data_IF_886209227112
#
_entry.id   IF_886209227112
#
_cell.length_a   1.000
_cell.length_b   1.000
_cell.length_c   1.000
_cell.angle_alpha   90.00
_cell.angle_beta   90.00
_cell.angle_gamma   90.00
#
_symmetry.space_group_name_H-M   'P 1'
#
loop_
_entity.id
_entity.type
_entity.pdbx_description
1 polymer ?
#
# COMPACT_ATOMS: atom_id res chain seq x y z
N UNK A 1 -35.51 -9.01 -13.70
CA UNK A 1 -34.85 -8.32 -14.91
C UNK A 1 -34.59 -8.93 -16.04
N UNK A 2 -35.32 -8.54 -17.45
CA UNK A 2 -35.05 -9.53 -18.27
C UNK A 2 -33.86 -9.55 -19.03
N UNK A 3 -33.20 -9.82 -19.87
CA UNK A 3 -31.24 -10.04 -20.65
C UNK A 3 -31.70 -9.03 -21.36
N UNK A 4 -32.60 -8.30 -21.70
CA UNK A 4 -33.05 -7.82 -23.06
C UNK A 4 -33.03 -6.13 -22.79
N UNK A 5 -33.49 -5.99 -21.15
CA UNK A 5 -33.74 -5.13 -20.26
C UNK A 5 -32.30 -4.58 -19.44
N UNK A 6 -31.61 -5.22 -19.52
CA UNK A 6 -29.87 -4.96 -18.81
C UNK A 6 -29.09 -4.50 -19.84
N UNK A 7 -29.12 -5.32 -21.43
CA UNK A 7 -28.57 -4.79 -22.42
C UNK A 7 -29.35 -3.70 -22.91
N UNK A 8 -30.34 -3.02 -22.87
CA UNK A 8 -30.64 -1.68 -23.39
C UNK A 8 -30.43 -0.80 -22.13
N UNK A 9 -30.42 -1.06 -20.82
CA UNK A 9 -29.43 0.02 -19.81
C UNK A 9 -28.00 0.43 -19.67
N UNK A 10 -27.64 -1.21 -20.61
CA UNK A 10 -25.70 -0.82 -20.58
C UNK A 10 -25.66 -0.05 -21.90
N UNK A 11 -26.49 0.20 -23.12
CA UNK A 11 -26.54 0.44 -24.00
C UNK A 11 -27.01 2.11 -23.81
N UNK A 12 -27.47 2.29 -23.14
CA UNK A 12 -28.10 3.84 -22.86
C UNK A 12 -27.03 4.49 -21.57
N UNK A 13 -26.76 3.95 -21.03
CA UNK A 13 -25.30 4.51 -20.17
C UNK A 13 -24.12 4.65 -21.04
N UNK A 14 -23.79 3.86 -21.98
CA UNK A 14 -22.76 3.94 -22.48
C UNK A 14 -22.70 5.03 -23.25
N UNK A 15 -23.69 4.97 -24.21
CA UNK A 15 -24.04 6.58 -24.59
C UNK A 15 -24.26 7.80 -24.35
N UNK A 16 -24.59 7.78 -23.22
CA UNK A 16 -24.43 9.17 -22.17
C UNK A 16 -23.71 9.42 -21.38
N UNK A 17 -22.55 8.48 -21.58
CA UNK A 17 -21.27 9.03 -20.54
C UNK A 17 -19.85 8.69 -21.14
N UNK A 18 -19.47 8.46 -22.33
CA UNK A 18 -17.88 7.84 -21.89
C UNK A 18 -17.36 8.38 -23.36
N UNK A 19 -18.06 8.73 -24.62
CA UNK A 19 -17.41 8.46 -26.23
C UNK A 19 -18.61 9.09 -26.44
N UNK A 20 -17.99 10.62 -27.57
CA UNK A 20 -19.09 11.49 -28.50
C UNK A 20 -19.12 10.49 -29.80
N UNK A 21 -17.88 9.79 -30.06
CA UNK A 21 -17.73 9.51 -31.07
C UNK A 21 -17.79 7.66 -31.03
N UNK A 22 -18.07 7.29 -30.29
CA UNK A 22 -18.11 5.17 -30.01
C UNK A 22 -19.20 5.28 -29.72
N UNK A 23 -20.35 4.88 -31.36
CA UNK A 23 -21.61 4.10 -30.61
C UNK A 23 -21.34 2.71 -30.60
N UNK A 24 -22.38 2.12 -29.63
CA UNK A 24 -22.40 0.13 -29.09
C UNK A 24 -23.08 -0.19 -30.50
N UNK A 25 -21.56 -0.91 -31.12
CA UNK A 25 -22.00 -1.51 -32.40
C UNK A 25 -22.77 -3.18 -32.37
N UNK A 26 -23.72 -3.76 -33.32
CA UNK A 26 -24.23 -4.79 -33.23
C UNK A 26 -23.28 -6.33 -32.88
N UNK A 27 -21.87 -5.54 -33.40
CA UNK A 27 -20.79 -6.16 -33.26
C UNK A 27 -19.96 -6.44 -32.27
N UNK A 28 -20.47 -5.42 -30.75
CA UNK A 28 -20.28 -5.39 -29.37
C UNK A 28 -21.32 -6.03 -29.02
N UNK A 29 -22.88 -6.01 -29.01
CA UNK A 29 -23.52 -6.42 -28.65
C UNK A 29 -23.85 -7.99 -28.72
N UNK A 30 -23.21 -8.66 -30.11
CA UNK A 30 -23.19 -9.89 -30.43
C UNK A 30 -21.99 -10.92 -29.26
N UNK A 31 -21.16 -9.77 -28.94
CA UNK A 31 -19.64 -10.49 -28.21
C UNK A 31 -20.29 -10.13 -26.50
N UNK A 32 -21.49 -9.24 -26.16
CA UNK A 32 -21.90 -9.39 -24.46
C UNK A 32 -22.89 -10.76 -24.68
N UNK A 33 -23.53 -11.19 -25.32
CA UNK A 33 -24.70 -11.84 -25.23
C UNK A 33 -23.71 -13.13 -25.80
N UNK A 34 -22.64 -13.58 -26.62
CA UNK A 34 -21.99 -15.05 -26.62
C UNK A 34 -21.32 -14.58 -24.98
N UNK A 35 -21.00 -13.51 -24.58
CA UNK A 35 -19.56 -14.01 -23.05
C UNK A 35 -20.98 -14.14 -21.56
N UNK A 36 -22.73 -13.69 -22.09
CA UNK A 36 -23.41 -14.45 -20.88
C UNK A 36 -23.82 -15.38 -21.56
N UNK A 37 -24.01 -15.88 -22.59
CA UNK A 37 -24.76 -17.78 -22.38
C UNK A 37 -23.51 -18.84 -22.26
N UNK A 38 -22.23 -18.35 -22.28
CA UNK A 38 -21.05 -19.18 -21.84
C UNK A 38 -20.77 -19.37 -20.46
N UNK A 39 -21.71 -18.18 -19.93
CA UNK A 39 -21.50 -18.19 -17.98
C UNK A 39 -22.82 -19.00 -17.90
N UNK A 40 -23.73 -19.39 -18.53
CA UNK A 40 -25.05 -19.81 -18.19
C UNK A 40 -25.01 -21.35 -18.39
N UNK A 41 -24.07 -21.91 -18.94
CA UNK A 41 -23.82 -23.63 -18.79
C UNK A 41 -23.29 -24.18 -17.56
N UNK A 42 -23.29 -23.34 -16.40
CA UNK A 42 -22.40 -23.87 -15.20
C UNK A 42 -23.60 -25.08 -14.63
N UNK A 43 -24.03 -26.01 -14.81
CA UNK A 43 -24.60 -27.05 -14.65
C UNK A 43 -25.29 -26.60 -13.11
N UNK A 44 -27.00 -26.65 -12.31
CA UNK A 44 -27.19 -26.61 -11.08
C UNK A 44 -26.59 -26.98 -10.04
N UNK A 45 -25.53 -28.17 -10.04
CA UNK A 45 -24.79 -28.60 -9.17
C UNK A 45 -23.66 -28.08 -8.08
N UNK A 46 -23.52 -26.96 -9.03
CA UNK A 46 -22.16 -25.87 -8.46
C UNK A 46 -23.10 -25.43 -6.98
N UNK A 47 -24.30 -24.87 -7.21
CA UNK A 47 -25.37 -23.90 -6.43
C UNK A 47 -25.26 -23.93 -5.14
N UNK A 48 -24.98 -24.93 -4.46
CA UNK A 48 -24.63 -25.54 -3.09
C UNK A 48 -23.06 -25.03 -2.57
N UNK A 49 -22.07 -24.90 -3.09
CA UNK A 49 -20.71 -24.60 -3.14
C UNK A 49 -20.18 -23.43 -3.36
N UNK A 50 -21.16 -22.45 -3.98
CA UNK A 50 -20.67 -21.03 -3.96
C UNK A 50 -20.76 -20.27 -3.27
N UNK A 51 -21.80 -20.08 -2.53
CA UNK A 51 -22.09 -19.09 -1.17
C UNK A 51 -20.86 -18.39 -0.38
N UNK A 52 -20.17 -19.67 0.19
CA UNK A 52 -19.32 -19.16 0.82
C UNK A 52 -17.92 -18.47 0.55
N UNK A 53 -17.74 -18.65 -0.77
CA UNK A 53 -16.48 -18.53 -1.76
C UNK A 53 -16.78 -16.64 -2.04
N UNK A 54 -18.30 -16.70 -2.19
CA UNK A 54 -19.02 -15.59 -2.87
C UNK A 54 -18.63 -14.59 -1.44
N UNK A 55 -19.02 -14.90 -0.62
CA UNK A 55 -19.03 -14.04 1.01
C UNK A 55 -17.35 -13.71 0.76
N UNK A 56 -16.05 -14.50 1.00
CA UNK A 56 -14.86 -14.24 0.64
C UNK A 56 -14.11 -12.98 -0.05
N UNK A 57 -14.72 -13.17 -1.47
CA UNK A 57 -14.71 -12.37 -2.40
C UNK A 57 -15.26 -11.38 -2.35
N UNK A 58 -16.12 -11.08 -2.03
CA UNK A 58 -16.85 -9.88 -1.60
C UNK A 58 -16.43 -9.00 -0.66
N UNK A 59 -15.30 -9.53 0.54
CA UNK A 59 -15.01 -9.13 1.60
C UNK A 59 -13.77 -8.75 0.93
N UNK A 60 -13.17 -9.53 0.33
CA UNK A 60 -11.80 -8.81 -0.58
C UNK A 60 -11.89 -8.42 -1.82
N UNK A 61 -13.07 -7.82 -2.40
CA UNK A 61 -13.43 -7.32 -2.69
C UNK A 61 -13.81 -5.42 -2.29
N UNK A 62 -14.86 -5.47 -1.77
CA UNK A 62 -15.08 -4.58 -0.33
C UNK A 62 -13.42 -3.95 0.33
N UNK A 63 -12.72 -5.10 0.21
CA UNK A 63 -11.36 -4.59 1.09
C UNK A 63 -10.39 -4.04 -0.15
N UNK A 64 -10.76 -4.32 -1.58
CA UNK A 64 -10.25 -3.38 -2.63
C UNK A 64 -10.72 -2.15 -3.15
N UNK A 65 -12.15 -2.44 -3.03
CA UNK A 65 -13.01 -1.18 -3.23
C UNK A 65 -12.87 0.23 -2.43
N UNK A 66 -12.95 -0.02 -1.04
CA UNK A 66 -13.26 0.84 0.07
C UNK A 66 -11.88 1.75 -0.19
N UNK A 67 -12.16 3.03 -1.03
CA UNK A 67 -11.51 3.76 -0.54
C UNK A 67 -11.39 4.04 0.82
N UNK A 68 -10.18 4.85 1.25
CA UNK A 68 -9.54 5.14 2.73
C UNK A 68 -10.24 6.26 2.71
N UNK A 69 -11.82 6.00 2.77
CA UNK A 69 -12.62 7.64 3.74
C UNK A 69 -12.32 7.28 4.81
N UNK A 70 -11.54 7.90 5.18
CA UNK A 70 -10.96 9.01 6.59
C UNK A 70 -12.67 9.26 6.59
N UNK A 71 -13.72 9.07 8.12
CA UNK A 71 -14.05 9.40 8.22
C UNK A 71 -14.07 10.95 8.83
N UNK A 72 -14.78 12.16 8.86
CA UNK A 72 -14.26 14.08 8.83
C UNK A 72 -13.67 13.56 10.10
N UNK A 73 -12.71 13.74 10.42
CA UNK A 73 -12.00 14.45 11.46
C UNK A 73 -10.64 15.13 10.98
N UNK A 74 -11.33 16.43 9.98
CA UNK A 74 -9.93 17.62 10.02
C UNK A 74 -9.14 17.47 11.51
N UNK A 75 -7.83 16.93 11.19
CA UNK A 75 -6.75 17.75 11.63
C UNK A 75 -5.83 17.63 10.51
N UNK A 76 -5.87 18.63 9.71
CA UNK A 76 -4.61 18.87 8.87
C UNK A 76 -3.24 18.34 9.56
N UNK A 77 -2.59 17.63 8.66
CA UNK A 77 -1.46 16.64 9.13
C UNK A 77 -0.45 17.86 9.14
N UNK A 78 -0.14 17.92 10.01
CA UNK A 78 1.33 19.08 10.86
C UNK A 78 2.84 18.34 10.29
N UNK A 79 2.87 18.82 9.25
CA UNK A 79 4.56 17.98 8.94
C UNK A 79 5.25 17.45 10.31
N UNK A 80 5.32 15.94 10.18
CA UNK A 80 5.98 15.23 10.91
C UNK A 80 7.17 15.59 11.36
N UNK A 81 7.50 16.00 12.69
CA UNK A 81 8.31 16.20 13.82
C UNK A 81 8.28 14.80 14.40
N UNK A 82 9.50 14.36 14.41
CA UNK A 82 9.82 13.31 14.77
C UNK A 82 9.98 13.49 16.66
N UNK A 83 9.40 13.17 17.34
CA UNK A 83 9.65 13.16 18.90
C UNK A 83 10.70 13.17 19.34
N UNK A 84 11.23 13.82 19.98
CA UNK A 84 12.74 13.68 21.20
C UNK A 84 12.46 12.45 21.89
N UNK A 85 13.03 11.36 21.77
CA UNK A 85 12.74 10.40 22.99
C UNK A 85 12.94 10.48 24.29
N UNK A 86 11.99 10.94 25.09
CA UNK A 86 11.98 10.30 26.52
C UNK A 86 11.98 9.22 27.12
N UNK A 87 12.83 9.13 27.31
CA UNK A 87 12.75 7.48 28.05
C UNK A 87 11.29 7.30 29.17
N UNK A 88 10.19 7.15 28.56
CA UNK A 88 9.21 6.89 29.69
C UNK A 88 9.26 5.46 30.25
N UNK A 89 9.00 5.52 31.53
CA UNK A 89 8.86 4.25 32.35
C UNK A 89 7.37 4.25 32.34
N UNK A 90 7.24 2.61 31.62
CA UNK A 90 5.76 2.63 31.55
C UNK A 90 5.59 1.98 33.12
N UNK A 91 3.92 2.41 33.09
CA UNK A 91 3.49 2.48 34.39
C UNK A 91 3.13 1.01 34.71
N UNK A 92 3.68 0.46 35.44
CA UNK A 92 3.65 -1.02 36.29
C UNK A 92 5.78 -1.54 36.29
N UNK A 93 6.39 -0.70 36.40
CA UNK A 93 7.43 -1.13 36.88
C UNK A 93 8.53 -2.29 36.35
N UNK A 94 7.70 -2.78 34.94
CA UNK A 94 8.42 -3.90 34.46
C UNK A 94 9.70 -2.79 33.61
N UNK A 95 10.99 -3.16 33.64
CA UNK A 95 12.11 -2.41 32.51
C UNK A 95 11.21 -4.15 30.96
N UNK A 96 10.65 -3.31 30.77
CA UNK A 96 10.53 -4.23 29.22
C UNK A 96 12.05 -3.85 28.07
N UNK A 97 12.81 -4.67 28.78
CA UNK A 97 14.01 -4.85 28.18
C UNK A 97 14.14 -5.34 26.57
N UNK A 98 14.16 -4.40 26.15
CA UNK A 98 14.32 -4.71 24.33
C UNK A 98 14.75 -5.72 23.69
N UNK A 99 16.15 -6.09 24.20
CA UNK A 99 16.56 -7.42 23.48
C UNK A 99 16.07 -8.77 24.36
N UNK A 100 14.86 -8.84 24.71
CA UNK A 100 13.95 -9.93 24.67
C UNK A 100 13.03 -9.92 24.15
N UNK A 101 12.95 -9.08 22.87
CA UNK A 101 11.68 -8.79 22.04
C UNK A 101 12.09 -9.68 20.73
N UNK A 102 11.37 -10.93 20.32
CA UNK A 102 11.19 -11.78 19.62
C UNK A 102 10.05 -11.66 18.46
N UNK A 103 9.96 -11.28 17.06
CA UNK A 103 8.90 -11.55 16.26
C UNK A 103 8.24 -12.49 17.17
N UNK A 104 7.09 -11.92 16.83
CA UNK A 104 5.60 -12.86 17.71
C UNK A 104 5.31 -13.81 16.27
N UNK A 105 5.22 -15.28 16.70
CA UNK A 105 4.97 -16.53 15.80
C UNK A 105 3.84 -16.14 14.26
N UNK A 106 3.98 -16.52 13.11
CA UNK A 106 3.13 -16.67 12.17
C UNK A 106 2.62 -17.97 12.30
N UNK A 107 1.38 -18.18 12.49
CA UNK A 107 0.40 -19.57 12.30
C UNK A 107 -0.05 -19.36 11.06
N UNK A 108 -0.32 -20.62 10.29
CA UNK A 108 -1.10 -21.11 9.10
C UNK A 108 -2.21 -22.22 10.00
N UNK A 109 -3.11 -21.90 9.51
CA UNK A 109 -4.80 -22.31 9.99
C UNK A 109 -5.86 -22.34 8.85
N UNK A 110 -6.99 -23.07 9.35
CA UNK A 110 -7.97 -23.14 8.28
C UNK A 110 -9.09 -22.14 8.96
N UNK A 111 -10.07 -21.91 8.33
CA UNK A 111 -11.52 -21.37 8.44
C UNK A 111 -12.15 -21.78 7.56
N UNK A 112 -13.12 -22.59 7.83
CA UNK A 112 -13.89 -22.94 6.53
C UNK A 112 -13.28 -23.66 5.55
N UNK A 113 -12.56 -24.63 5.81
CA UNK A 113 -11.39 -25.00 4.68
C UNK A 113 -10.57 -24.08 3.86
N UNK A 114 -10.48 -22.87 4.30
CA UNK A 114 -9.64 -21.99 3.57
C UNK A 114 -8.49 -21.55 4.30
N UNK A 115 -7.73 -21.81 3.53
CA UNK A 115 -6.43 -21.76 4.52
C UNK A 115 -6.21 -19.82 4.95
N UNK A 116 -5.67 -19.35 5.86
CA UNK A 116 -5.06 -18.26 6.14
C UNK A 116 -3.90 -17.90 7.31
N UNK A 117 -3.16 -17.18 7.23
CA UNK A 117 -2.43 -16.98 8.42
C UNK A 117 -2.49 -15.61 9.14
N UNK A 118 -1.62 -15.95 10.56
CA UNK A 118 -1.74 -14.48 11.14
C UNK A 118 -0.48 -14.47 12.14
N UNK A 119 -0.11 -13.74 12.61
CA UNK A 119 1.20 -13.23 13.53
C UNK A 119 0.29 -12.94 15.14
N UNK A 120 1.07 -13.56 15.76
CA UNK A 120 0.61 -13.53 17.40
C UNK A 120 -0.12 -14.75 17.70
N UNK A 121 -0.35 -14.54 19.23
CA UNK A 121 -1.22 -15.16 20.15
C UNK A 121 -2.03 -14.47 19.98
N UNK A 122 -3.23 -15.28 21.08
CA UNK A 122 -4.41 -14.81 21.97
C UNK A 122 -4.11 -13.87 22.98
N UNK A 123 -4.55 -12.66 23.19
CA UNK A 123 -6.04 -12.13 22.72
C UNK A 123 -5.61 -11.37 21.49
N UNK A 124 -4.21 -10.84 21.15
CA UNK A 124 -4.01 -10.29 20.31
C UNK A 124 -3.39 -10.46 18.71
N UNK A 125 -3.68 -10.65 17.85
CA UNK A 125 -3.21 -11.27 16.35
C UNK A 125 -3.76 -10.48 15.42
N UNK A 126 -2.58 -10.39 14.35
CA UNK A 126 -3.02 -9.42 13.04
C UNK A 126 -2.89 -10.63 12.01
N UNK A 127 -3.62 -10.15 10.59
CA UNK A 127 -3.67 -10.87 9.49
C UNK A 127 -2.94 -9.44 8.61
N UNK A 128 -1.80 -9.65 7.78
CA UNK A 128 -1.25 -8.83 7.06
C UNK A 128 -1.23 -9.57 5.37
N UNK A 129 -1.63 -8.59 4.54
CA UNK A 129 -1.50 -8.65 3.58
C UNK A 129 0.27 -9.33 2.99
N UNK A 130 1.20 -8.72 3.39
CA UNK A 130 2.63 -9.15 3.13
C UNK A 130 3.19 -9.83 4.62
N UNK A 131 4.55 -10.67 4.08
CA UNK A 131 5.40 -11.73 5.39
C UNK A 131 5.90 -10.77 6.45
N UNK A 132 6.09 -9.81 5.55
CA UNK A 132 7.11 -8.10 6.45
C UNK A 132 6.92 -7.29 5.94
N UNK A 133 6.78 -6.20 7.29
CA UNK A 133 6.87 -4.72 7.18
C UNK A 133 7.72 -3.99 6.81
N UNK A 134 7.68 -3.33 5.84
CA UNK A 134 8.62 -2.12 5.02
C UNK A 134 8.82 -0.87 5.54
N UNK A 135 9.89 -0.18 6.09
CA UNK A 135 9.67 1.23 6.28
C UNK A 135 9.41 2.15 5.33
N UNK A 136 9.01 3.29 6.52
CA UNK A 136 8.06 4.03 5.54
C UNK A 136 6.88 3.67 5.14
N UNK A 137 6.51 2.59 4.71
CA UNK A 137 5.37 1.96 3.73
C UNK A 137 4.09 1.27 4.11
N UNK A 138 3.12 1.69 4.17
CA UNK A 138 1.68 1.32 5.02
C UNK A 138 1.19 0.21 4.56
N UNK A 139 1.44 -0.79 5.23
CA UNK A 139 0.85 -2.33 5.41
C UNK A 139 -0.65 -1.91 5.61
N UNK A 140 -1.51 -2.98 5.15
CA UNK A 140 -3.14 -3.39 5.40
C UNK A 140 -2.58 -4.23 6.29
N UNK A 141 -3.68 -3.89 7.85
CA UNK A 141 -3.50 -5.29 8.72
C UNK A 141 -4.93 -5.11 9.45
N UNK A 142 -5.51 -6.63 9.11
CA UNK A 142 -6.56 -6.76 10.18
C UNK A 142 -6.37 -7.27 11.44
N UNK A 143 -6.99 -6.59 12.49
CA UNK A 143 -6.82 -7.29 13.86
C UNK A 143 -7.29 -8.25 14.33
N UNK A 144 -7.52 -9.10 14.76
CA UNK A 144 -7.96 -10.08 15.74
C UNK A 144 -7.90 -10.32 17.31
N UNK A 145 -9.21 -9.68 17.57
CA UNK A 145 -9.30 -9.67 19.66
C UNK A 145 -9.88 -10.35 20.08
N UNK A 146 -9.82 -10.93 21.47
CA UNK A 146 -10.23 -11.53 22.18
C UNK A 146 -10.29 -11.05 23.14
N UNK A 147 -11.16 -11.06 24.30
CA UNK A 147 -11.34 -10.89 25.43
C UNK A 147 -11.65 -9.19 26.19
N UNK A 148 -12.01 -8.69 24.93
CA UNK A 148 -12.80 -7.66 25.45
C UNK A 148 -14.19 -7.37 24.82
N UNK A 149 -14.87 -6.68 25.12
CA UNK A 149 -16.53 -5.94 25.22
C UNK A 149 -16.16 -4.77 24.46
N UNK A 150 -14.99 -3.55 24.47
CA UNK A 150 -15.15 -2.64 24.40
C UNK A 150 -15.38 -2.20 22.85
N UNK A 151 -15.90 -0.94 22.62
CA UNK A 151 -15.82 -0.79 21.07
C UNK A 151 -14.85 -0.03 20.41
N UNK A 152 -13.56 0.30 20.61
CA UNK A 152 -13.06 1.14 20.41
C UNK A 152 -11.67 0.40 20.97
N UNK A 153 -10.48 0.44 19.86
CA UNK A 153 -9.32 0.09 20.66
C UNK A 153 -8.37 0.92 19.99
N UNK A 154 -7.56 1.58 20.45
CA UNK A 154 -6.19 2.42 20.73
C UNK A 154 -5.21 1.23 20.11
N UNK A 155 -4.14 1.95 19.32
CA UNK A 155 -2.81 1.09 18.64
C UNK A 155 -1.84 2.20 18.96
N UNK A 156 -0.88 1.62 19.52
CA UNK A 156 0.25 2.08 19.77
C UNK A 156 1.53 1.50 19.19
N UNK A 157 2.79 1.89 18.44
CA UNK A 157 3.90 0.58 18.80
C UNK A 157 4.57 1.69 19.26
N UNK A 158 6.36 0.82 19.72
CA UNK A 158 7.28 1.25 20.10
C UNK A 158 8.80 0.52 19.47
N UNK A 159 9.28 1.50 18.86
CA UNK A 159 10.66 0.87 18.78
C UNK A 159 11.65 0.28 19.39
N UNK A 160 12.34 -0.99 19.22
CA UNK A 160 13.23 -1.88 20.17
C UNK A 160 14.06 -0.73 20.56
N UNK A 161 14.28 0.56 19.70
CA UNK A 161 15.10 1.97 20.51
C UNK A 161 14.67 2.89 21.52
N UNK A 162 12.95 2.42 21.59
CA UNK A 162 12.57 3.34 22.75
C UNK A 162 11.51 4.21 21.89
N UNK A 163 11.11 4.66 20.26
CA UNK A 163 10.47 5.30 19.75
C UNK A 163 9.39 4.50 19.93
N UNK A 164 7.70 5.28 20.53
CA UNK A 164 6.90 5.76 20.60
C UNK A 164 6.06 6.17 19.53
N UNK A 165 4.87 5.64 18.81
CA UNK A 165 4.08 5.95 17.84
C UNK A 165 2.43 5.57 18.20
N UNK A 166 2.26 6.87 17.45
CA UNK A 166 0.34 6.66 17.86
C UNK A 166 0.13 5.96 16.49
N UNK A 167 -1.03 4.50 16.46
CA UNK A 167 -1.02 4.75 15.37
C UNK A 167 -2.87 5.10 14.79
N UNK A 168 -3.46 5.44 15.67
CA UNK A 168 -4.81 5.68 16.68
C UNK A 168 -5.78 4.94 16.94
N UNK A 169 -7.08 5.25 17.06
CA UNK A 169 -7.91 4.57 17.55
C UNK A 169 -9.68 4.06 16.76
N UNK A 170 -9.89 2.95 16.68
CA UNK A 170 -10.16 1.91 15.50
C UNK A 170 -12.06 1.52 16.16
N UNK A 171 -12.77 1.38 15.48
CA UNK A 171 -14.01 1.01 16.17
C UNK A 171 -13.80 -0.13 15.59
N UNK A 172 -14.38 -1.42 16.45
CA UNK A 172 -14.50 -2.60 16.77
C UNK A 172 -15.54 -3.37 16.11
N UNK A 173 -15.60 -4.11 14.98
CA UNK A 173 -16.33 -4.96 14.45
C UNK A 173 -16.68 -6.40 15.85
N UNK A 174 -17.73 -7.10 15.02
CA UNK A 174 -18.18 -8.10 15.16
C UNK A 174 -17.51 -9.59 15.24
N UNK A 175 -17.61 -10.79 15.56
CA UNK A 175 -17.28 -11.98 15.30
C UNK A 175 -16.56 -12.14 14.01
N UNK A 176 -14.73 -12.53 14.00
CA UNK A 176 -14.39 -12.86 12.63
C UNK A 176 -13.48 -13.74 12.70
N UNK A 177 -13.49 -14.89 11.94
CA UNK A 177 -12.42 -16.06 12.07
C UNK A 177 -13.24 -16.99 13.88
N UNK A 178 -12.01 -17.04 14.41
CA UNK A 178 -12.06 -17.68 16.09
C UNK A 178 -11.95 -16.56 16.89
N UNK A 179 -11.99 -14.94 16.40
CA UNK A 179 -11.71 -13.77 17.08
C UNK A 179 -13.27 -13.39 17.40
N UNK A 180 -13.24 -13.17 19.07
CA UNK A 180 -14.70 -12.25 18.76
C UNK A 180 -14.98 -10.97 18.34
N UNK A 181 -13.82 -10.50 18.11
CA UNK A 181 -13.78 -9.04 17.77
C UNK A 181 -12.74 -9.06 16.69
N UNK A 182 -12.79 -7.64 15.50
CA UNK A 182 -11.78 -7.32 14.57
C UNK A 182 -12.17 -6.22 13.71
N UNK A 183 -11.35 -5.52 13.36
CA UNK A 183 -11.05 -4.24 12.40
C UNK A 183 -9.96 -4.36 11.53
N UNK A 184 -9.74 -3.66 10.84
CA UNK A 184 -8.86 -3.34 9.83
C UNK A 184 -8.32 -1.79 9.92
N UNK A 185 -6.54 -1.99 9.70
CA UNK A 185 -5.75 -0.91 9.80
C UNK A 185 -5.20 -0.50 8.76
N UNK A 186 -4.53 0.52 8.42
CA UNK A 186 -2.95 0.83 7.90
C UNK A 186 -2.25 1.25 8.90
N UNK A 187 -1.02 0.42 8.90
CA UNK A 187 0.38 1.02 9.22
C UNK A 187 1.42 1.12 8.76
N UNK A 188 1.80 2.50 9.36
CA UNK A 188 3.19 2.88 8.84
C UNK A 188 4.72 2.83 9.43
N UNK A 189 5.21 1.93 9.73
CA UNK A 189 6.50 2.13 10.75
C UNK A 189 7.35 2.97 9.99
N UNK A 190 8.24 3.78 10.45
CA UNK A 190 8.98 4.95 10.07
C UNK A 190 10.38 3.92 9.49
N UNK A 191 11.15 3.43 10.48
CA UNK A 191 12.17 2.60 10.71
C UNK A 191 12.57 1.38 10.64
N UNK A 192 13.90 0.44 10.30
CA UNK A 192 13.72 -0.92 9.71
C UNK A 192 14.23 -0.99 12.01
N UNK A 193 14.01 -2.74 12.20
CA UNK A 193 14.34 -3.05 13.26
C UNK A 193 13.01 -3.92 13.89
N UNK A 194 12.73 -4.33 15.21
CA UNK A 194 12.13 -4.60 15.73
C UNK A 194 11.33 -3.96 16.50
N UNK A 195 9.77 -4.26 15.57
CA UNK A 195 8.24 -3.09 16.69
C UNK A 195 7.70 -3.79 17.29
N UNK A 196 7.19 -3.41 18.42
CA UNK A 196 5.71 -3.83 19.55
C UNK A 196 4.63 -3.79 19.21
N UNK A 197 3.49 -3.78 18.28
CA UNK A 197 2.47 -3.29 18.26
C UNK A 197 1.49 -3.56 19.24
N UNK A 198 1.04 -2.86 19.99
CA UNK A 198 -0.03 -2.70 21.27
C UNK A 198 -1.32 -2.45 20.70
N UNK A 199 -2.57 -3.35 21.58
CA UNK A 199 -3.69 -3.05 21.59
C UNK A 199 -4.12 -2.48 23.05
N UNK A 200 -4.81 -1.51 23.35
CA UNK A 200 -5.26 -1.12 24.66
C UNK A 200 -6.64 -0.77 24.28
N UNK A 201 -7.83 -0.89 25.26
CA UNK A 201 -9.29 -0.73 25.19
C UNK A 201 -9.56 -0.37 26.47
N UNK A 202 -10.66 0.72 26.70
CA UNK A 202 -10.57 1.76 28.13
C UNK A 202 -9.26 2.04 28.81
N UNK A 203 -8.20 1.89 28.73
CA UNK A 203 -7.07 2.47 29.21
C UNK A 203 -6.50 1.52 29.29
N UNK A 204 -6.94 0.36 29.15
CA UNK A 204 -5.85 -1.68 29.77
C UNK A 204 -5.45 -1.91 28.35
N UNK A 205 -4.65 -2.28 28.86
CA UNK A 205 -3.56 -3.44 27.66
C UNK A 205 -4.53 -4.60 27.54
N UNK A 206 -4.51 -5.07 26.30
CA UNK A 206 -5.43 -6.22 25.79
C UNK A 206 -4.54 -7.19 25.45
N UNK A 207 -3.73 -6.58 24.58
CA UNK A 207 -2.26 -7.75 24.04
C UNK A 207 -1.18 -6.62 23.04
N UNK A 208 -0.22 -7.74 22.52
CA UNK A 208 0.57 -6.96 21.59
C UNK A 208 0.84 -8.24 20.60
N UNK A 209 1.59 -7.92 19.36
CA UNK A 209 2.07 -8.24 18.43
C UNK A 209 3.64 -8.15 18.20
N UNK A 210 4.81 -8.81 18.12
CA UNK A 210 5.95 -7.85 17.38
C UNK A 210 5.93 -8.35 16.03
N UNK A 211 6.60 -7.25 15.11
CA UNK A 211 7.06 -7.50 14.15
C UNK A 211 8.13 -6.87 13.72
N UNK A 212 8.38 -7.35 12.70
CA UNK A 212 9.96 -7.14 11.69
C UNK A 212 9.86 -5.67 11.05
N UNK A 213 10.14 -5.32 10.74
CA UNK A 213 10.69 -3.91 9.91
C UNK A 213 11.75 -4.10 8.84
N UNK A 214 12.04 -4.55 8.00
CA UNK A 214 12.96 -4.78 6.82
C UNK A 214 12.87 -3.23 6.40
N UNK A 215 14.27 -3.06 6.15
CA UNK A 215 14.79 -1.98 5.36
C UNK A 215 14.79 -2.13 3.80
N UNK A 216 14.17 -1.16 2.75
CA UNK A 216 14.44 -1.29 1.47
C UNK A 216 12.35 -1.28 1.07
N UNK A 217 12.36 -2.03 -0.13
CA UNK A 217 11.07 -1.75 -0.79
C UNK A 217 10.26 -2.83 -0.92
N UNK A 218 8.88 -2.90 -0.80
CA UNK A 218 8.04 -4.05 -0.40
C UNK A 218 7.93 -4.58 -1.82
N UNK A 219 7.83 -6.08 -2.19
CA UNK A 219 7.47 -6.71 -3.32
C UNK A 219 6.30 -5.68 -3.99
N UNK A 220 5.43 -5.87 -3.64
CA UNK A 220 4.24 -4.79 -3.85
C UNK A 220 4.51 -3.70 -4.22
N UNK A 221 5.13 -2.87 -3.73
CA UNK A 221 5.76 -1.39 -4.20
C UNK A 221 6.52 -1.48 -5.40
N UNK A 222 7.44 -2.21 -5.21
CA UNK A 222 8.40 -2.70 -6.58
C UNK A 222 7.65 -2.33 -7.99
N UNK A 223 7.01 -3.69 -7.70
CA UNK A 223 5.92 -3.90 -9.07
C UNK A 223 5.10 -3.34 -9.11
N UNK A 224 4.46 -2.40 -8.39
CA UNK A 224 3.81 -1.54 -9.04
C UNK A 224 4.59 -0.19 -9.63
N UNK A 225 5.85 0.78 -8.66
CA UNK A 225 6.37 1.60 -8.79
C UNK A 225 7.07 1.29 -10.44
N UNK A 226 7.64 1.32 -10.77
CA UNK A 226 8.87 0.66 -11.37
C UNK A 226 8.28 0.97 -13.13
N UNK A 227 7.35 0.40 -13.38
CA UNK A 227 6.45 -0.04 -14.50
C UNK A 227 5.95 1.89 -14.54
N UNK A 228 4.86 2.22 -14.10
CA UNK A 228 4.46 3.68 -14.37
C UNK A 228 5.83 4.65 -14.14
N UNK A 229 6.98 4.38 -13.41
CA UNK A 229 7.74 5.70 -13.59
C UNK A 229 8.43 4.98 -15.53
N UNK A 230 8.73 4.05 -15.49
CA UNK A 230 8.76 3.63 -16.39
C UNK A 230 8.20 4.03 -17.91
N UNK A 231 6.95 3.72 -17.83
CA UNK A 231 5.99 4.73 -18.83
C UNK A 231 6.03 5.76 -18.51
N UNK A 232 5.78 6.96 -17.65
CA UNK A 232 6.33 8.36 -17.60
C UNK A 232 7.51 8.93 -18.30
N UNK A 233 8.49 8.08 -18.10
CA UNK A 233 9.88 8.28 -18.50
C UNK A 233 10.19 8.67 -20.34
N UNK A 234 9.05 7.51 -20.60
CA UNK A 234 8.71 6.85 -22.26
C UNK A 234 7.82 8.02 -22.91
N UNK A 235 7.17 8.48 -22.13
CA UNK A 235 6.01 9.07 -22.77
C UNK A 235 6.77 10.73 -22.20
N UNK A 236 7.32 11.11 -22.79
CA UNK A 236 7.67 12.88 -23.06
C UNK A 236 7.01 14.06 -21.74
N UNK A 237 6.52 13.10 -20.70
CA UNK A 237 6.21 13.36 -19.38
C UNK A 237 7.44 14.21 -18.83
N UNK A 238 8.68 13.57 -18.56
CA UNK A 238 9.58 14.01 -18.05
C UNK A 238 10.18 15.16 -18.58
N UNK A 239 9.47 16.21 -19.69
CA UNK A 239 10.35 17.19 -20.51
C UNK A 239 11.66 16.64 -20.86
N UNK A 240 12.04 15.31 -21.66
CA UNK A 240 13.32 15.02 -21.98
C UNK A 240 13.20 14.82 -23.16
N UNK A 241 12.90 15.93 -24.05
CA UNK A 241 12.42 16.19 -25.65
C UNK A 241 13.60 16.10 -26.02
N UNK A 242 14.96 16.61 -25.62
CA UNK A 242 16.52 16.37 -26.12
C UNK A 242 17.20 14.90 -26.12
N UNK A 243 16.42 13.93 -25.53
CA UNK A 243 17.12 12.80 -25.45
C UNK A 243 16.61 12.35 -27.05
N UNK A 244 15.97 12.73 -27.65
CA UNK A 244 15.33 12.03 -29.17
C UNK A 244 14.03 11.13 -29.13
N UNK A 245 13.56 10.41 -29.96
CA UNK A 245 13.09 9.55 -30.12
C UNK A 245 13.45 8.36 -29.77
N UNK A 246 12.99 7.13 -29.10
CA UNK A 246 13.32 5.81 -28.58
C UNK A 246 14.16 6.00 -27.62
N UNK A 247 13.81 5.61 -26.23
CA UNK A 247 15.00 5.63 -25.26
C UNK A 247 15.18 4.17 -24.14
N UNK A 248 16.38 4.00 -24.13
CA UNK A 248 16.66 2.64 -22.63
C UNK A 248 16.44 3.39 -21.68
N UNK A 249 15.76 3.08 -20.89
CA UNK A 249 15.68 3.63 -19.42
C UNK A 249 15.53 1.98 -18.71
N UNK A 250 17.16 2.84 -17.69
CA UNK A 250 17.27 1.47 -16.67
C UNK A 250 17.09 2.39 -15.33
N UNK A 251 16.20 2.00 -14.14
CA UNK A 251 15.55 2.52 -13.25
C UNK A 251 15.88 1.20 -11.68
N UNK A 252 16.94 2.06 -11.14
CA UNK A 252 17.35 1.22 -9.85
C UNK A 252 16.78 2.09 -8.34
N UNK A 253 15.88 1.53 -7.57
CA UNK A 253 14.76 2.03 -6.36
C UNK A 253 15.85 1.95 -5.46
N UNK A 254 15.82 3.19 -5.35
CA UNK A 254 16.86 3.54 -3.73
C UNK A 254 15.73 3.56 -2.73
N UNK A 255 14.38 3.92 -2.76
CA UNK A 255 12.95 4.03 -1.45
C UNK A 255 11.77 4.67 -1.89
N UNK A 256 11.35 4.03 -1.01
CA UNK A 256 9.73 4.16 -1.52
C UNK A 256 8.81 4.89 -0.15
N UNK A 257 8.40 5.45 -0.14
CA UNK A 257 8.02 6.35 1.05
C UNK A 257 5.93 6.09 0.44
N UNK A 258 5.37 5.62 1.20
CA UNK A 258 3.85 4.96 0.80
C UNK A 258 3.38 5.51 2.52
N UNK A 259 3.09 6.62 3.10
CA UNK A 259 2.08 6.82 4.06
C UNK A 259 0.91 6.20 3.87
N UNK A 260 0.22 6.63 2.69
CA UNK A 260 -1.25 6.09 2.08
C UNK A 260 -1.38 5.23 1.20
N UNK A 261 -2.30 4.82 0.87
CA UNK A 261 -2.87 3.85 -0.05
C UNK A 261 -2.90 4.58 -1.37
N UNK A 262 -3.03 5.67 -1.69
CA UNK A 262 -3.33 6.47 -2.16
C UNK A 262 -2.24 7.44 -3.12
N UNK A 263 -1.08 7.49 -2.72
CA UNK A 263 0.06 8.43 -2.91
C UNK A 263 1.43 7.23 -2.44
N UNK A 264 2.02 7.43 -3.40
CA UNK A 264 3.73 7.48 -3.42
C UNK A 264 5.12 8.16 -3.23
N UNK A 265 5.74 8.60 -2.83
CA UNK A 265 7.12 9.14 -2.99
C UNK A 265 8.03 8.13 -3.22
N UNK A 266 8.87 8.36 -4.41
CA UNK A 266 9.56 7.42 -4.85
C UNK A 266 10.67 7.75 -4.91
N UNK A 267 11.75 7.40 -4.63
CA UNK A 267 13.44 7.66 -4.83
C UNK A 267 14.22 6.59 -6.20
N UNK A 268 14.35 6.95 -6.90
CA UNK A 268 15.16 6.27 -8.05
C UNK A 268 16.71 7.00 -8.72
N UNK A 269 17.38 5.63 -9.08
CA UNK A 269 18.64 6.58 -9.96
C UNK A 269 18.58 5.92 -10.71
N UNK A 270 18.05 6.60 -11.70
CA UNK A 270 17.50 6.44 -13.56
C UNK A 270 18.82 6.90 -14.06
N UNK A 271 18.70 6.28 -15.29
CA UNK A 271 19.84 5.79 -16.16
C UNK A 271 18.98 6.09 -17.40
N UNK A 272 19.54 6.89 -18.48
CA UNK A 272 18.60 6.90 -19.72
C UNK A 272 19.39 7.22 -20.57
N UNK A 273 19.41 6.51 -21.64
CA UNK A 273 20.16 6.66 -23.19
C UNK A 273 19.30 6.86 -23.96
N UNK A 274 19.78 7.63 -24.99
CA UNK A 274 19.18 7.60 -26.52
C UNK A 274 19.59 6.15 -27.43
N UNK A 275 18.74 5.52 -28.31
CA UNK A 275 18.47 4.78 -29.38
C UNK A 275 19.29 5.09 -30.34
N UNK A 276 19.24 6.63 -30.56
CA UNK A 276 19.96 6.74 -31.68
C UNK A 276 21.61 6.43 -31.70
N UNK A 277 21.71 5.98 -32.75
CA UNK A 277 23.03 5.58 -33.09
C UNK A 277 24.03 7.23 -33.49
N UNK A 278 23.46 8.02 -33.21
CA UNK A 278 24.14 9.28 -34.09
C UNK A 278 23.73 10.09 -33.12
N UNK A 279 23.46 9.84 -31.96
CA UNK A 279 23.48 10.78 -30.91
C UNK A 279 23.59 9.93 -29.31
N UNK A 280 25.03 10.17 -28.82
CA UNK A 280 25.21 9.71 -27.60
C UNK A 280 25.24 9.98 -26.67
N UNK A 281 23.67 10.60 -26.46
CA UNK A 281 23.15 11.12 -25.18
C UNK A 281 22.79 10.45 -24.36
N UNK A 282 22.39 10.55 -23.41
CA UNK A 282 22.37 10.07 -21.50
C UNK A 282 21.96 11.26 -20.41
N UNK A 283 21.36 10.65 -19.47
CA UNK A 283 21.11 10.63 -18.35
C UNK A 283 21.42 9.87 -17.56
N UNK A 284 22.46 10.22 -15.78
CA UNK A 284 21.97 9.13 -15.04
C UNK A 284 22.47 10.15 -13.86
N UNK A 285 21.09 10.29 -13.18
CA UNK A 285 21.29 10.67 -12.39
C UNK A 285 19.51 10.19 -11.34
N UNK A 286 19.99 10.36 -9.96
CA UNK A 286 18.88 10.00 -9.05
C UNK A 286 17.36 11.39 -9.31
N UNK A 287 16.42 10.76 -9.09
CA UNK A 287 15.38 11.63 -9.31
C UNK A 287 14.32 10.83 -8.25
N UNK A 288 13.22 11.99 -7.89
CA UNK A 288 12.08 12.08 -6.83
C UNK A 288 10.88 11.60 -7.68
N UNK A 289 9.49 10.88 -7.75
CA UNK A 289 8.62 11.02 -8.19
C UNK A 289 7.27 10.71 -7.51
N UNK A 290 6.44 11.94 -7.41
CA UNK A 290 5.55 11.65 -6.64
C UNK A 290 4.41 10.82 -7.50
N UNK A 291 3.80 9.45 -6.90
CA UNK A 291 2.67 8.70 -7.76
C UNK A 291 1.48 9.02 -7.08
N UNK A 292 0.38 9.34 -7.54
CA UNK A 292 -1.05 9.42 -7.12
C UNK A 292 -1.74 8.52 -7.69
N UNK A 293 -3.27 7.88 -7.16
CA UNK A 293 -4.08 7.26 -7.80
C UNK A 293 -4.76 8.37 -8.11
N UNK A 294 -5.83 8.67 -9.24
CA UNK A 294 -6.51 9.45 -9.98
C UNK A 294 -8.04 8.67 -10.42
N UNK A 295 -8.50 7.87 -9.66
CA UNK A 295 -9.66 6.91 -10.04
C UNK A 295 -9.43 6.05 -11.11
N UNK A 296 -8.75 5.94 -12.14
CA UNK A 296 -8.77 4.92 -13.01
C UNK A 296 -7.08 4.53 -12.93
N UNK A 297 -6.12 4.54 -11.93
CA UNK A 297 -5.04 4.28 -11.77
C UNK A 297 -3.68 5.19 -11.40
N UNK A 298 -3.09 4.58 -11.13
CA UNK A 298 -1.58 5.41 -10.70
C UNK A 298 -1.06 6.02 -11.74
N UNK A 299 -0.47 7.31 -11.51
CA UNK A 299 0.41 8.10 -12.68
C UNK A 299 1.49 8.23 -11.72
N UNK A 300 2.36 8.97 -12.49
CA UNK A 300 3.38 10.46 -11.37
C UNK A 300 2.84 11.69 -11.87
N UNK A 301 2.77 12.04 -10.63
CA UNK A 301 2.30 13.62 -10.92
C UNK A 301 2.82 14.34 -10.29
N UNK A 302 3.92 14.02 -10.14
CA UNK A 302 5.38 15.21 -9.97
C UNK A 302 6.57 14.18 -10.16
N UNK A 303 7.52 15.29 -10.82
CA UNK A 303 8.96 14.64 -10.67
C UNK A 303 9.83 15.61 -10.22
N UNK A 304 10.99 15.18 -9.43
CA UNK A 304 12.15 16.20 -9.40
C UNK A 304 13.47 15.64 -9.62
N UNK A 305 14.56 16.33 -10.23
CA UNK A 305 15.88 16.09 -10.48
C UNK A 305 16.89 16.91 -9.85
N UNK A 306 18.19 16.78 -9.43
CA UNK A 306 18.85 17.66 -8.87
C UNK A 306 19.04 18.51 -10.15
N UNK A 307 19.97 20.13 -9.80
CA UNK A 307 20.10 20.89 -10.67
C UNK A 307 21.59 20.67 -10.42
N UNK A 308 22.16 21.08 -12.08
CA UNK A 308 23.54 20.87 -12.33
C UNK A 308 24.85 21.84 -11.78
N UNK A 309 25.72 21.60 -11.94
CA UNK A 309 26.86 22.12 -11.52
C UNK A 309 26.88 22.63 -9.97
N UNK A 310 27.12 24.09 -9.66
CA UNK A 310 27.06 24.52 -8.37
C UNK A 310 26.08 24.09 -7.40
N UNK A 311 24.43 24.08 -7.82
CA UNK A 311 23.56 23.81 -7.27
C UNK A 311 23.17 22.48 -7.14
N UNK A 312 23.93 21.38 -7.20
CA UNK A 312 23.81 19.94 -7.23
C UNK A 312 23.63 19.20 -5.65
N UNK A 313 24.76 19.54 -5.14
CA UNK A 313 24.75 19.76 -3.95
C UNK A 313 23.33 19.97 -2.78
N UNK A 314 23.17 21.10 -3.15
CA UNK A 314 21.83 21.83 -2.47
C UNK A 314 20.48 21.27 -3.02
N UNK A 315 20.63 20.91 -4.06
CA UNK A 315 19.39 20.53 -4.77
C UNK A 315 19.13 19.26 -4.31
N UNK A 316 20.11 18.62 -4.08
CA UNK A 316 20.15 16.82 -3.19
C UNK A 316 19.67 17.20 -2.34
N UNK A 317 19.75 17.63 -1.10
CA UNK A 317 19.97 17.74 0.06
C UNK A 317 18.04 17.97 0.39
N UNK A 318 17.34 19.06 -0.66
CA UNK A 318 16.13 19.57 -0.60
C UNK A 318 15.21 18.82 -1.27
N UNK A 319 15.90 17.98 -2.30
CA UNK A 319 15.14 17.09 -3.18
C UNK A 319 14.77 15.71 -2.15
N UNK A 320 15.77 15.02 -1.64
CA UNK A 320 16.03 13.50 -0.67
C UNK A 320 16.23 13.68 0.39
N UNK A 321 15.40 12.90 1.55
CA UNK A 321 15.52 12.58 2.86
C UNK A 321 17.10 12.02 3.09
N UNK A 322 17.70 12.05 4.60
CA UNK A 322 18.89 11.73 4.37
C UNK A 322 19.50 10.04 3.89
N UNK A 323 18.45 9.53 4.29
CA UNK A 323 18.90 8.37 4.26
C UNK A 323 18.75 7.94 3.08
N UNK A 324 17.58 8.45 1.67
CA UNK A 324 18.25 8.51 0.53
C UNK A 324 19.71 8.88 0.04
N UNK A 325 20.13 10.09 0.32
CA UNK A 325 21.06 10.89 0.22
C UNK A 325 22.62 9.50 0.69
N UNK A 326 22.62 9.21 1.79
CA UNK A 326 23.39 7.96 2.34
C UNK A 326 23.58 6.90 1.05
N UNK A 327 21.89 6.51 0.52
CA UNK A 327 22.03 5.16 -0.40
C UNK A 327 22.94 5.76 -1.87
N UNK A 328 22.60 7.64 -2.22
CA UNK A 328 23.08 8.05 -3.60
C UNK A 328 24.53 7.92 -3.36
N UNK A 329 25.15 8.19 -1.88
CA UNK A 329 26.89 8.26 -1.42
C UNK A 329 27.33 7.00 -1.71
N UNK A 330 26.68 6.08 -1.37
CA UNK A 330 27.19 4.50 -0.99
C UNK A 330 27.38 4.09 -2.45
N UNK A 331 26.33 4.62 -3.70
CA UNK A 331 26.53 4.28 -4.91
C UNK A 331 27.57 4.44 -5.49
N UNK A 332 28.07 5.79 -5.30
CA UNK A 332 29.24 6.25 -5.93
C UNK A 332 30.27 6.23 -5.43
N UNK A 333 30.33 5.56 -4.60
CA UNK A 333 31.36 4.89 -4.18
C UNK A 333 32.29 3.50 -4.85
#
# INVERSE_FOLDING_TARGET
MDENEWIEQLKERADRKVYHDVHFTSAMEERVRQKIRRRSGISFRWRRFAFPALGLFLLILVWQIWPAHSLPGEHAAQPYQPPKPAPELLPGGSLDVPLLWKPSPRTETTWNRQPFSYVGEKPVRIITDETSFYEGQQQRVFWLIDGSDADKVELVAYSSEGVRLELGTYQVGGQLFDAQHHFPSGITLPDPGLWKLQAIADGKHLGQVFVEVKAGISPSNQQLVEPIIREYLNEEGAKLGWLGEGREVTIELLGVEAPEAAKRKVYAWVKILSKDPFQSSGISAPMAFEIGYNGNGYKVTNFQMPEDGNLYQSSLQKIFPQKILDRIQARQQ
#
